data_IF_562711961431
#
_entry.id   IF_562711961431
#
_cell.length_a   1.000
_cell.length_b   1.000
_cell.length_c   1.000
_cell.angle_alpha   90.00
_cell.angle_beta   90.00
_cell.angle_gamma   90.00
#
_symmetry.space_group_name_H-M   'P 1'
#
loop_
_entity.id
_entity.type
_entity.pdbx_description
1 polymer ?
#
# COMPACT_ATOMS: atom_id res chain seq x y z
N UNK A 1 2.97 -36.73 14.92
CA UNK A 1 3.25 -36.25 13.25
C UNK A 1 4.35 -36.39 12.86
N UNK A 2 4.94 -36.82 11.71
CA UNK A 2 6.23 -36.75 11.03
C UNK A 2 6.29 -36.00 10.25
N UNK A 3 6.95 -34.98 10.35
CA UNK A 3 7.42 -33.92 9.55
C UNK A 3 7.60 -34.16 7.86
N UNK A 4 8.12 -35.35 7.35
CA UNK A 4 7.88 -35.89 6.07
C UNK A 4 6.44 -36.15 5.39
N UNK A 5 5.55 -35.97 6.12
CA UNK A 5 3.99 -36.49 5.57
C UNK A 5 3.59 -35.17 5.71
N UNK A 6 3.53 -34.58 6.96
CA UNK A 6 3.35 -33.03 6.56
C UNK A 6 3.66 -31.93 5.27
N UNK A 7 5.10 -32.58 5.02
CA UNK A 7 5.60 -31.57 3.63
C UNK A 7 4.88 -32.24 2.65
N UNK A 8 4.64 -33.50 2.42
CA UNK A 8 3.92 -34.32 1.34
C UNK A 8 2.36 -33.86 1.09
N UNK A 9 2.06 -33.97 2.07
CA UNK A 9 0.50 -33.45 2.23
C UNK A 9 0.36 -31.95 1.74
N UNK A 10 0.66 -31.29 2.28
CA UNK A 10 1.22 -29.75 2.00
C UNK A 10 1.20 -29.57 0.54
N UNK A 11 2.50 -30.68 -0.58
CA UNK A 11 2.80 -29.89 -1.68
C UNK A 11 1.71 -30.61 -2.09
N UNK A 12 0.71 -31.67 -2.09
CA UNK A 12 -0.79 -32.31 -3.11
C UNK A 12 -1.44 -31.66 -2.49
N UNK A 13 -2.03 -30.89 -1.63
CA UNK A 13 -3.33 -29.55 -1.81
C UNK A 13 -2.77 -28.24 -2.50
N UNK A 14 -0.95 -28.02 -2.94
CA UNK A 14 -1.37 -26.67 -3.27
C UNK A 14 -1.07 -27.01 -5.38
N UNK A 15 -1.11 -28.47 -5.57
CA UNK A 15 -0.77 -28.71 -6.95
C UNK A 15 -2.51 -29.18 -7.16
N UNK A 16 -3.76 -29.10 -6.16
CA UNK A 16 -5.01 -29.33 -6.62
C UNK A 16 -5.01 -27.54 -6.68
N UNK A 17 -4.80 -27.06 -6.06
CA UNK A 17 -5.12 -25.23 -6.18
C UNK A 17 -4.79 -24.60 -7.60
N UNK A 18 -3.89 -24.86 -7.83
CA UNK A 18 -3.23 -24.87 -9.11
C UNK A 18 -3.49 -25.70 -10.41
N UNK A 19 -4.72 -26.36 -10.41
CA UNK A 19 -5.36 -27.08 -11.53
C UNK A 19 -6.45 -26.20 -11.96
N UNK A 20 -7.39 -25.29 -11.33
CA UNK A 20 -7.74 -24.52 -11.48
C UNK A 20 -7.35 -23.47 -13.04
N UNK A 21 -8.24 -23.93 -13.55
CA UNK A 21 -8.00 -23.55 -14.70
C UNK A 21 -7.79 -21.93 -14.90
N UNK A 22 -8.65 -20.93 -14.07
CA UNK A 22 -8.47 -19.79 -13.76
C UNK A 22 -7.05 -19.22 -13.22
N UNK A 23 -6.34 -19.82 -12.26
CA UNK A 23 -5.22 -19.81 -12.06
C UNK A 23 -4.12 -20.04 -12.84
N UNK A 24 -3.99 -21.42 -13.54
CA UNK A 24 -3.02 -21.40 -14.63
C UNK A 24 -3.01 -20.04 -15.93
N UNK A 25 -4.44 -19.48 -16.09
CA UNK A 25 -4.55 -18.59 -17.09
C UNK A 25 -3.70 -17.15 -16.96
N UNK A 26 -3.52 -16.54 -15.55
CA UNK A 26 -2.90 -15.90 -14.96
C UNK A 26 -1.19 -16.34 -15.10
N UNK A 27 -0.39 -17.93 -14.83
CA UNK A 27 0.65 -18.09 -14.80
C UNK A 27 1.29 -18.21 -16.42
N UNK A 28 0.06 -18.61 -17.31
CA UNK A 28 1.10 -19.28 -18.58
C UNK A 28 1.14 -17.40 -19.39
N UNK A 29 1.00 -16.63 -19.74
CA UNK A 29 1.48 -15.19 -19.85
C UNK A 29 2.55 -14.59 -19.08
N UNK A 30 3.09 -15.39 -18.07
CA UNK A 30 4.49 -14.57 -17.66
C UNK A 30 5.82 -15.03 -18.07
N UNK A 31 5.38 -16.06 -18.65
CA UNK A 31 6.89 -16.40 -19.24
C UNK A 31 7.11 -16.53 -20.77
N UNK A 32 6.82 -15.89 -21.43
CA UNK A 32 6.62 -15.71 -22.68
C UNK A 32 6.83 -14.15 -23.38
N UNK A 33 6.12 -13.46 -22.71
CA UNK A 33 5.50 -12.24 -23.44
C UNK A 33 7.01 -11.06 -22.58
N UNK A 34 7.72 -10.52 -23.45
CA UNK A 34 8.83 -9.78 -22.93
C UNK A 34 8.47 -8.62 -22.43
N UNK A 35 6.93 -8.32 -23.06
CA UNK A 35 5.95 -6.83 -22.64
C UNK A 35 5.22 -7.50 -21.29
N UNK A 36 5.66 -8.03 -20.54
CA UNK A 36 4.73 -8.40 -19.53
C UNK A 36 5.24 -7.74 -18.19
N UNK A 37 3.71 -6.87 -17.98
CA UNK A 37 3.67 -6.04 -16.46
C UNK A 37 2.84 -6.47 -15.82
N UNK A 38 3.48 -6.51 -14.81
CA UNK A 38 2.76 -7.54 -13.31
C UNK A 38 2.52 -6.14 -12.37
N UNK A 39 1.62 -6.17 -11.42
CA UNK A 39 1.61 -5.93 -10.21
C UNK A 39 1.73 -6.24 -9.19
N UNK A 40 2.85 -5.44 -7.93
CA UNK A 40 3.12 -5.97 -6.73
C UNK A 40 2.55 -5.11 -5.84
N UNK A 41 1.88 -5.39 -4.86
CA UNK A 41 1.06 -4.82 -3.91
C UNK A 41 1.33 -5.24 -2.62
N UNK A 42 2.41 -4.82 -1.58
CA UNK A 42 2.79 -4.70 -0.42
C UNK A 42 2.30 -4.42 0.38
N UNK A 43 1.45 -5.00 0.93
CA UNK A 43 0.69 -4.32 2.54
C UNK A 43 1.60 -5.16 3.92
N UNK A 44 1.94 -3.77 4.55
CA UNK A 44 2.66 -3.32 5.76
C UNK A 44 1.79 -3.65 7.05
N UNK A 45 1.11 -4.64 6.85
CA UNK A 45 0.34 -4.55 8.40
C UNK A 45 1.35 -4.83 9.35
N UNK A 46 0.31 -3.62 10.32
CA UNK A 46 1.14 -3.91 11.50
C UNK A 46 1.62 -2.53 12.07
N UNK A 47 3.29 -2.99 12.20
CA UNK A 47 4.30 -2.05 13.28
C UNK A 47 5.09 -0.95 11.94
N UNK A 48 4.29 -0.64 10.76
CA UNK A 48 4.75 -0.08 10.12
C UNK A 48 4.70 1.48 10.24
N UNK A 49 5.75 2.37 10.69
CA UNK A 49 5.14 3.81 10.92
C UNK A 49 5.68 4.60 9.97
N UNK A 50 4.50 4.76 9.12
CA UNK A 50 5.02 5.67 7.72
C UNK A 50 5.58 7.46 8.19
N UNK A 51 5.02 7.79 9.68
CA UNK A 51 5.50 9.34 9.72
C UNK A 51 7.04 8.99 10.17
N UNK A 52 7.69 7.96 10.44
CA UNK A 52 8.84 7.84 10.59
C UNK A 52 9.98 7.13 9.48
N UNK A 53 9.24 6.92 8.70
CA UNK A 53 9.62 6.31 7.08
C UNK A 53 9.64 7.53 6.29
N UNK A 54 8.78 8.68 6.24
CA UNK A 54 9.13 9.85 5.18
C UNK A 54 8.44 10.75 6.45
N UNK A 55 9.72 11.30 6.57
CA UNK A 55 9.55 12.69 7.49
C UNK A 55 9.74 14.09 6.94
N UNK A 56 8.72 14.96 7.66
CA UNK A 56 9.09 16.06 6.87
C UNK A 56 10.46 16.98 7.35
N UNK A 57 11.28 17.58 6.56
CA UNK A 57 12.58 17.85 6.58
C UNK A 57 12.83 19.42 6.46
N UNK A 58 11.83 20.22 6.41
CA UNK A 58 12.09 21.97 6.43
C UNK A 58 11.79 21.98 8.16
N UNK A 59 12.24 23.15 8.51
CA UNK A 59 12.09 23.29 10.02
C UNK A 59 11.12 23.24 10.71
N UNK A 60 10.06 24.47 10.26
CA UNK A 60 8.82 24.44 10.48
C UNK A 60 7.94 23.13 10.52
N UNK A 61 7.36 22.46 9.94
CA UNK A 61 6.97 20.78 9.17
C UNK A 61 7.87 19.43 10.36
N UNK A 62 9.58 19.93 9.82
CA UNK A 62 10.07 19.01 10.90
C UNK A 62 10.11 19.50 12.65
N UNK A 63 9.66 20.51 12.97
CA UNK A 63 9.59 20.54 14.31
C UNK A 63 8.04 20.60 14.96
N UNK A 64 7.00 20.93 13.82
CA UNK A 64 5.56 20.01 14.34
C UNK A 64 5.66 18.39 14.47
N UNK A 65 6.14 17.73 13.73
CA UNK A 65 6.88 15.98 13.45
C UNK A 65 7.08 15.72 14.76
N UNK A 66 8.29 16.65 15.08
CA UNK A 66 9.09 15.97 16.79
C UNK A 66 8.32 16.45 17.82
N UNK A 67 7.06 17.69 18.22
CA UNK A 67 6.33 18.24 19.12
C UNK A 67 5.42 17.40 18.76
N UNK A 68 4.87 15.97 18.21
CA UNK A 68 3.29 15.38 18.43
C UNK A 68 4.06 14.44 18.68
N UNK A 69 5.73 14.12 18.28
CA UNK A 69 6.07 12.33 18.39
C UNK A 69 6.92 12.87 19.75
N UNK A 70 7.67 13.26 20.31
CA UNK A 70 9.23 13.77 21.00
C UNK A 70 10.14 12.50 21.60
N UNK A 71 9.28 11.53 21.66
CA UNK A 71 10.03 10.09 22.01
C UNK A 71 10.43 9.27 20.87
N UNK A 72 9.98 9.26 19.54
CA UNK A 72 10.11 8.49 18.61
C UNK A 72 10.77 9.71 17.10
N UNK A 73 10.68 10.81 17.53
CA UNK A 73 11.23 11.77 16.63
C UNK A 73 12.51 11.53 16.14
N UNK A 74 13.29 10.70 14.70
CA UNK A 74 14.44 10.82 14.35
C UNK A 74 14.60 12.07 14.35
N UNK A 75 16.04 12.46 14.77
CA UNK A 75 17.02 13.52 14.76
C UNK A 75 17.36 13.80 12.97
N UNK A 76 17.30 15.24 12.97
CA UNK A 76 17.23 16.05 11.89
C UNK A 76 17.89 15.33 10.82
N UNK A 77 19.23 15.46 11.60
CA UNK A 77 20.58 15.11 11.35
C UNK A 77 21.20 13.59 10.54
N UNK A 78 20.18 12.77 11.35
CA UNK A 78 20.47 11.36 10.52
C UNK A 78 19.15 11.17 9.76
N UNK A 79 18.51 11.72 9.40
CA UNK A 79 17.48 11.57 8.50
C UNK A 79 18.34 12.01 6.50
N UNK A 80 17.85 11.07 6.03
CA UNK A 80 18.55 11.07 4.37
C UNK A 80 17.64 11.95 3.52
N UNK A 81 17.65 13.43 3.43
CA UNK A 81 17.19 13.75 2.39
C UNK A 81 16.52 13.80 0.93
N UNK A 82 15.69 13.92 0.81
CA UNK A 82 15.53 13.59 -1.00
C UNK A 82 15.00 14.78 -1.20
N UNK A 83 15.75 15.03 -2.62
CA UNK A 83 15.69 15.68 -3.37
C UNK A 83 14.98 14.93 -4.86
N UNK A 84 14.19 16.02 -5.47
CA UNK A 84 13.68 16.22 -6.90
C UNK A 84 13.93 16.94 -7.61
N UNK A 85 14.75 16.06 -8.55
CA UNK A 85 15.34 16.97 -9.94
C UNK A 85 17.08 18.13 -9.52
N UNK A 86 17.12 17.62 -8.31
CA UNK A 86 18.32 18.15 -7.42
C UNK A 86 17.70 19.37 -6.61
N UNK A 87 16.75 19.40 -6.48
CA UNK A 87 16.24 20.20 -5.49
C UNK A 87 15.39 20.22 -4.12
N UNK A 88 15.51 20.00 -3.09
CA UNK A 88 14.88 19.94 -1.92
C UNK A 88 13.03 19.21 -1.81
N UNK A 89 13.18 18.50 -1.43
CA UNK A 89 11.43 17.94 -1.59
C UNK A 89 10.77 18.25 -0.36
N UNK A 90 11.17 18.75 0.35
CA UNK A 90 10.86 19.04 1.81
C UNK A 90 10.56 17.77 2.70
N UNK A 91 11.37 16.65 2.18
CA UNK A 91 10.89 14.97 3.05
C UNK A 91 12.44 15.14 2.67
N UNK A 92 12.58 13.90 4.13
CA UNK A 92 13.29 12.66 3.86
C UNK A 92 12.81 11.63 4.20
N UNK A 93 14.14 10.46 4.32
CA UNK A 93 13.44 8.87 4.55
C UNK A 93 14.20 8.77 5.65
N UNK A 94 13.89 8.23 6.93
CA UNK A 94 14.33 7.07 7.89
C UNK A 94 16.39 6.57 7.71
N UNK A 95 17.14 6.58 8.26
CA UNK A 95 18.57 6.26 8.22
C UNK A 95 18.93 4.89 7.16
N UNK A 96 17.73 4.16 7.59
CA UNK A 96 17.61 2.93 7.14
C UNK A 96 17.08 2.09 5.61
N UNK A 97 16.86 3.38 5.13
CA UNK A 97 16.07 3.09 3.76
C UNK A 97 16.70 3.71 2.53
N UNK A 98 18.81 3.76 2.75
CA UNK A 98 18.90 4.52 1.64
C UNK A 98 18.78 4.43 0.30
N UNK A 99 18.36 3.31 -0.51
CA UNK A 99 17.85 2.60 -1.27
C UNK A 99 16.72 3.00 -1.89
N UNK A 100 15.56 3.33 -0.88
CA UNK A 100 14.24 4.19 -1.46
C UNK A 100 14.61 5.49 -1.81
N UNK A 101 15.90 5.86 -0.88
CA UNK A 101 16.16 7.60 -1.41
C UNK A 101 17.13 7.66 -2.58
N UNK A 102 17.89 6.79 -2.95
CA UNK A 102 18.27 6.67 -4.28
C UNK A 102 17.41 6.31 -5.60
N UNK A 103 16.35 5.55 -5.79
CA UNK A 103 15.11 5.26 -6.23
C UNK A 103 14.52 6.24 -6.38
N UNK A 104 14.27 7.24 -5.21
CA UNK A 104 12.99 8.74 -5.42
C UNK A 104 14.39 9.84 -6.13
N UNK A 105 15.31 9.70 -5.63
CA UNK A 105 16.18 10.86 -6.16
C UNK A 105 16.40 10.61 -7.83
N UNK A 106 16.52 8.92 -8.37
CA UNK A 106 17.03 8.45 -9.60
C UNK A 106 15.41 9.02 -10.42
N UNK A 107 14.41 9.57 -9.69
CA UNK A 107 12.96 9.47 -10.44
C UNK A 107 12.06 8.03 -11.05
N UNK A 108 12.59 7.11 -10.47
CA UNK A 108 12.34 5.88 -9.91
C UNK A 108 11.22 5.12 -9.20
N UNK A 109 11.14 6.00 -7.82
CA UNK A 109 9.70 5.87 -6.99
C UNK A 109 9.57 7.41 -6.62
N UNK A 110 7.91 6.94 -6.29
CA UNK A 110 6.91 8.25 -5.97
C UNK A 110 6.26 7.60 -4.71
N UNK A 111 6.70 8.99 -3.68
CA UNK A 111 5.70 9.39 -2.68
C UNK A 111 4.32 9.92 -2.77
N UNK A 112 3.26 9.25 -2.27
CA UNK A 112 2.19 9.62 -2.25
C UNK A 112 1.78 9.81 -0.91
N UNK A 113 1.52 11.23 -0.15
CA UNK A 113 1.10 11.46 1.19
C UNK A 113 -0.34 11.80 1.33
N UNK A 114 -0.47 11.94 2.10
CA UNK A 114 -2.61 12.44 3.07
C UNK A 114 -3.44 11.52 1.79
N UNK A 115 -2.78 10.30 1.51
CA UNK A 115 -4.28 9.14 0.93
C UNK A 115 -4.95 8.38 2.13
N UNK A 116 -5.97 7.95 2.06
CA UNK A 116 -7.10 7.05 2.54
C UNK A 116 -8.54 7.12 1.43
N UNK A 117 -9.19 6.06 2.53
CA UNK A 117 -10.58 6.00 1.47
C UNK A 117 -11.35 7.38 2.10
N UNK A 118 -12.08 7.99 0.64
CA UNK A 118 -12.78 8.91 0.47
C UNK A 118 -13.87 8.85 -0.37
N UNK A 119 -15.40 8.98 -0.14
CA UNK A 119 -16.74 8.66 -0.55
C UNK A 119 -16.19 10.25 -1.69
N UNK A 120 -16.56 11.42 -1.28
CA UNK A 120 -16.14 12.22 -1.90
C UNK A 120 -15.03 12.88 -2.00
N UNK A 121 -14.58 13.80 -3.02
CA UNK A 121 -13.29 15.04 -2.29
C UNK A 121 -13.85 15.84 -0.97
N UNK A 122 -12.84 15.97 -0.25
CA UNK A 122 -13.02 16.53 1.31
C UNK A 122 -11.93 17.44 1.23
N UNK A 123 -12.11 18.46 2.26
CA UNK A 123 -11.33 19.09 2.45
C UNK A 123 -11.23 19.21 4.01
N UNK A 124 -10.38 19.84 5.01
CA UNK A 124 -10.70 20.02 6.37
C UNK A 124 -11.50 20.75 6.92
N UNK A 125 -11.78 21.82 6.47
CA UNK A 125 -12.94 22.59 6.49
C UNK A 125 -14.36 22.15 6.86
N UNK A 126 -14.28 20.88 5.57
CA UNK A 126 -16.08 20.57 5.64
C UNK A 126 -16.02 18.97 6.19
N UNK A 127 -15.34 18.75 6.99
CA UNK A 127 -14.83 18.05 7.92
C UNK A 127 -15.12 18.80 9.69
N UNK A 128 -14.20 19.78 9.63
CA UNK A 128 -14.78 20.30 10.99
C UNK A 128 -16.14 20.73 11.08
N UNK A 129 -16.71 21.59 9.95
CA UNK A 129 -18.34 21.98 10.07
C UNK A 129 -19.05 20.55 9.91
N UNK A 130 -19.14 19.70 9.65
CA UNK A 130 -19.29 18.28 9.35
C UNK A 130 -20.94 17.76 8.15
N UNK A 131 -19.88 18.64 7.50
CA UNK A 131 -20.95 19.08 6.40
C UNK A 131 -19.95 17.69 4.86
N UNK A 132 -19.01 17.22 5.18
CA UNK A 132 -18.43 16.01 4.19
C UNK A 132 -18.93 14.35 4.91
N UNK A 133 -19.46 14.05 3.82
CA UNK A 133 -19.74 12.52 3.65
C UNK A 133 -18.64 11.80 3.82
N UNK A 134 -18.14 11.11 4.96
CA UNK A 134 -17.10 10.69 5.39
C UNK A 134 -17.31 8.82 5.23
N UNK A 135 -16.38 8.14 4.84
CA UNK A 135 -16.58 6.39 4.94
C UNK A 135 -16.84 6.05 6.30
N UNK A 136 -17.69 4.91 6.59
CA UNK A 136 -18.17 4.53 7.84
C UNK A 136 -16.87 4.18 8.30
N UNK A 137 -17.01 3.83 9.98
CA UNK A 137 -16.04 3.39 10.49
C UNK A 137 -14.48 3.93 10.61
N UNK A 138 -14.62 5.45 10.24
CA UNK A 138 -13.14 6.12 10.41
C UNK A 138 -12.38 5.72 11.56
N UNK A 139 -11.32 5.64 11.50
CA UNK A 139 -10.21 5.50 12.68
C UNK A 139 -10.15 3.33 13.11
N UNK A 140 -10.81 2.98 12.82
CA UNK A 140 -10.89 1.79 12.64
C UNK A 140 -9.90 1.37 11.36
N UNK A 141 -8.34 0.40 12.31
CA UNK A 141 -7.72 -0.69 11.47
C UNK A 141 -8.20 -1.42 10.18
N UNK A 142 -9.75 -2.45 11.12
CA UNK A 142 -9.76 -3.37 10.02
C UNK A 142 -10.67 -2.92 9.16
N UNK A 143 -11.19 -1.94 9.41
CA UNK A 143 -12.72 -1.22 8.00
C UNK A 143 -11.79 -0.55 7.61
N UNK A 144 -10.80 0.67 7.32
CA UNK A 144 -10.08 1.20 6.75
C UNK A 144 -9.06 0.22 5.66
N UNK A 145 -8.60 -1.08 5.97
CA UNK A 145 -7.55 -1.84 5.45
C UNK A 145 -8.65 -2.35 4.48
N UNK A 146 -10.11 -3.03 4.49
CA UNK A 146 -11.06 -3.04 3.89
C UNK A 146 -11.24 -2.39 2.80
N UNK A 147 -11.83 -0.95 3.44
CA UNK A 147 -12.48 -0.32 2.30
C UNK A 147 -10.94 0.05 1.38
N UNK A 148 -9.58 0.11 1.90
CA UNK A 148 -8.69 0.02 0.58
C UNK A 148 -8.53 -1.06 -0.55
N UNK A 149 -9.06 -2.41 0.25
CA UNK A 149 -8.70 -3.79 -0.57
C UNK A 149 -10.10 -3.75 -1.33
N UNK A 150 -11.29 -3.29 -0.80
CA UNK A 150 -12.15 -2.97 -2.12
C UNK A 150 -11.83 -2.29 -2.96
N UNK A 151 -11.78 -0.94 -2.07
CA UNK A 151 -11.95 0.42 -3.04
C UNK A 151 -13.49 0.99 -3.35
N UNK A 152 -14.51 0.09 -2.23
CA UNK A 152 -15.37 0.32 -2.29
C UNK A 152 -16.09 1.28 -0.97
N UNK A 153 -16.26 2.42 -1.03
CA UNK A 153 -16.40 3.39 0.29
C UNK A 153 -18.17 3.37 0.86
N UNK A 154 -19.21 2.47 0.37
CA UNK A 154 -20.45 2.17 1.07
C UNK A 154 -20.01 1.32 2.31
N UNK A 155 -21.61 1.14 3.30
CA UNK A 155 -21.83 0.60 4.33
C UNK A 155 -22.26 -0.66 3.97
N UNK A 156 -21.92 -1.40 2.73
CA UNK A 156 -22.22 -2.32 2.37
C UNK A 156 -20.52 -3.34 2.80
N UNK A 157 -20.99 -4.29 3.21
CA UNK A 157 -19.64 -5.27 3.59
C UNK A 157 -18.87 -4.74 2.16
N UNK A 158 -18.04 -4.89 1.62
CA UNK A 158 -17.67 -5.47 -0.08
C UNK A 158 -17.21 -6.76 0.11
N UNK A 159 -18.05 -7.48 -1.16
CA UNK A 159 -17.75 -8.87 -1.09
C UNK A 159 -16.63 -9.10 -2.35
N UNK A 160 -16.08 -7.98 -3.01
CA UNK A 160 -14.71 -8.22 -3.46
C UNK A 160 -13.69 -7.28 -3.56
N UNK A 161 -12.41 -7.10 -3.38
CA UNK A 161 -11.18 -6.84 -3.39
C UNK A 161 -11.08 -6.13 -5.21
N UNK A 162 -10.72 -5.18 -5.24
CA UNK A 162 -10.07 -4.40 -6.34
C UNK A 162 -9.42 -4.98 -7.89
N UNK A 163 -8.01 -5.83 -6.47
CA UNK A 163 -7.16 -6.58 -7.45
C UNK A 163 -7.95 -8.00 -7.65
N UNK A 164 -9.23 -8.64 -7.25
CA UNK A 164 -10.37 -9.75 -7.88
C UNK A 164 -11.07 -9.15 -9.10
N UNK A 165 -11.63 -8.17 -8.99
CA UNK A 165 -12.34 -6.97 -10.02
C UNK A 165 -11.11 -7.13 -11.19
N UNK A 166 -10.02 -6.72 -10.98
CA UNK A 166 -9.08 -6.80 -12.30
C UNK A 166 -8.50 -7.72 -12.75
N UNK A 167 -8.84 -8.88 -12.21
CA UNK A 167 -8.82 -10.20 -12.28
C UNK A 167 -9.88 -11.06 -13.51
N UNK A 168 -11.12 -10.68 -12.66
CA UNK A 168 -12.23 -10.82 -13.78
C UNK A 168 -12.31 -9.92 -14.92
N UNK A 169 -11.91 -9.00 -14.97
CA UNK A 169 -11.57 -8.17 -16.43
C UNK A 169 -10.79 -8.35 -17.27
N UNK A 170 -9.92 -9.66 -16.82
CA UNK A 170 -8.96 -10.05 -17.94
C UNK A 170 -9.41 -11.40 -18.33
N UNK A 171 -10.36 -12.03 -17.71
CA UNK A 171 -10.68 -13.47 -18.15
C UNK A 171 -11.74 -13.14 -19.17
N UNK A 172 -11.76 -13.99 -20.33
CA UNK A 172 -13.06 -14.39 -21.66
C UNK A 172 -14.32 -14.56 -20.33
N UNK A 173 -15.53 -13.51 -21.53
CA UNK A 173 -16.62 -13.49 -21.04
C UNK A 173 -17.38 -15.02 -21.27
N UNK A 174 -16.91 -15.97 -21.94
CA UNK A 174 -17.26 -17.05 -22.47
C UNK A 174 -17.10 -17.99 -20.81
N UNK A 175 -17.03 -17.97 -19.78
CA UNK A 175 -16.67 -18.56 -19.07
C UNK A 175 -17.24 -18.25 -17.77
N UNK A 176 -17.96 -17.27 -17.58
CA UNK A 176 -18.69 -16.57 -16.69
C UNK A 176 -20.34 -17.51 -16.61
#
# INVERSE_FOLDING_TARGET
MNRRHFIKSALLTSAAMLASKNLLAFGSDLTNNPEFKGLIRLNLNGGHDSLNMLVPYEDGPYADYKNIRPLLAIPKEKLIPLNINGYPSGYALHPKLPKLAELFNSGELAFISNVGPLVEPTTKESIEIKQANLPPHLLSHNSQTELWSSCITDRSAPKTGWAGRLADSYLPKDQQ
#
